data_IF_922196855834
#
_entry.id   IF_922196855834
#
_cell.length_a   1.000
_cell.length_b   1.000
_cell.length_c   1.000
_cell.angle_alpha   90.00
_cell.angle_beta   90.00
_cell.angle_gamma   90.00
#
_symmetry.space_group_name_H-M   'P 1'
#
loop_
_entity.id
_entity.type
_entity.pdbx_description
1 polymer ?
#
# COMPACT_ATOMS: atom_id res chain seq x y z
N UNK A 1 15.90 -52.09 -14.82
CA UNK A 1 14.76 -51.10 -15.24
C UNK A 1 14.48 -49.80 -14.85
N UNK A 2 14.65 -48.83 -16.06
CA UNK A 2 14.46 -47.12 -16.37
C UNK A 2 12.94 -46.93 -15.52
N UNK A 3 12.95 -46.22 -14.67
CA UNK A 3 11.83 -45.51 -14.38
C UNK A 3 11.81 -44.64 -15.52
N UNK A 4 10.63 -44.13 -16.06
CA UNK A 4 10.54 -43.20 -16.87
C UNK A 4 9.47 -42.22 -16.39
N UNK A 5 10.17 -41.18 -15.83
CA UNK A 5 9.70 -40.11 -15.81
C UNK A 5 8.80 -39.08 -16.70
N UNK A 6 7.27 -39.17 -16.41
CA UNK A 6 6.16 -38.40 -17.44
C UNK A 6 6.25 -37.12 -16.91
N UNK A 7 7.01 -36.10 -17.98
CA UNK A 7 7.21 -35.06 -17.60
C UNK A 7 5.74 -34.18 -18.37
N UNK A 8 5.25 -33.36 -17.46
CA UNK A 8 3.83 -32.84 -17.60
C UNK A 8 4.19 -31.60 -18.31
N UNK A 9 3.74 -31.45 -19.50
CA UNK A 9 3.69 -29.94 -19.99
C UNK A 9 2.83 -29.13 -20.01
N UNK A 10 3.07 -28.08 -19.18
CA UNK A 10 2.51 -26.66 -18.43
C UNK A 10 2.27 -25.95 -19.74
N UNK A 11 0.56 -25.93 -19.33
CA UNK A 11 0.40 -24.60 -20.74
C UNK A 11 0.66 -23.40 -20.74
N UNK A 12 0.96 -22.62 -21.97
CA UNK A 12 1.15 -21.17 -21.41
C UNK A 12 0.30 -20.75 -20.99
N UNK A 13 0.86 -19.57 -19.90
CA UNK A 13 -0.22 -18.43 -18.98
C UNK A 13 -0.57 -17.50 -20.27
N UNK A 14 -2.24 -17.52 -20.69
CA UNK A 14 -2.20 -16.12 -20.86
C UNK A 14 -2.52 -14.71 -19.89
N UNK A 15 -1.69 -13.75 -20.26
CA UNK A 15 -1.98 -12.93 -18.87
C UNK A 15 -3.39 -12.13 -19.80
N UNK A 16 -4.10 -11.84 -18.25
CA UNK A 16 -5.31 -11.26 -18.83
C UNK A 16 -5.16 -9.87 -18.71
N UNK A 17 -4.18 -9.33 -17.81
CA UNK A 17 -3.99 -7.72 -18.53
C UNK A 17 -3.30 -7.43 -19.51
N UNK A 18 -4.34 -6.53 -20.58
CA UNK A 18 -3.22 -6.38 -21.73
C UNK A 18 -2.89 -5.15 -21.66
N UNK A 19 -1.91 -4.53 -21.95
CA UNK A 19 -1.01 -3.13 -21.77
C UNK A 19 -1.84 -2.66 -23.05
N UNK A 20 -1.84 -1.77 -22.93
CA UNK A 20 -2.33 -0.60 -24.17
C UNK A 20 -0.65 -0.52 -24.92
N UNK A 21 -0.80 -0.88 -26.19
CA UNK A 21 0.92 -0.12 -26.59
C UNK A 21 0.71 0.91 -26.93
N UNK A 22 1.55 2.28 -25.81
CA UNK A 22 1.63 3.50 -26.07
C UNK A 22 0.59 4.36 -24.70
N UNK A 23 0.35 3.39 -23.93
CA UNK A 23 -0.63 3.94 -22.51
C UNK A 23 0.86 4.51 -21.43
N UNK A 24 0.73 5.72 -21.05
CA UNK A 24 1.67 6.57 -20.22
C UNK A 24 2.02 6.20 -19.12
N UNK A 25 1.59 4.64 -19.08
CA UNK A 25 2.74 4.41 -17.73
C UNK A 25 3.79 4.29 -17.72
N UNK A 26 4.88 4.14 -18.60
CA UNK A 26 6.39 4.31 -18.64
C UNK A 26 6.56 5.88 -18.34
N UNK A 27 5.62 7.28 -18.24
CA UNK A 27 5.82 8.81 -18.03
C UNK A 27 5.42 8.71 -16.51
N UNK A 28 4.72 7.65 -15.79
CA UNK A 28 4.20 7.79 -14.50
C UNK A 28 5.57 7.37 -13.75
N UNK A 29 6.09 6.45 -14.10
CA UNK A 29 7.30 5.59 -13.33
C UNK A 29 8.57 6.12 -13.19
N UNK A 30 8.67 7.60 -14.05
CA UNK A 30 9.89 8.44 -14.00
C UNK A 30 9.60 9.89 -13.37
N UNK A 31 8.59 10.15 -12.57
CA UNK A 31 7.69 11.08 -11.96
C UNK A 31 7.59 10.04 -10.25
N UNK A 32 8.68 9.56 -9.03
CA UNK A 32 7.98 9.78 -8.51
C UNK A 32 7.35 9.03 -7.42
N UNK A 33 7.17 7.59 -7.44
CA UNK A 33 6.28 6.75 -6.26
C UNK A 33 5.33 7.90 -5.86
N UNK A 34 3.76 8.08 -6.39
CA UNK A 34 2.76 8.55 -5.86
C UNK A 34 2.19 7.44 -5.04
N UNK A 35 1.42 7.44 -4.23
CA UNK A 35 1.02 6.52 -3.43
C UNK A 35 -0.07 6.14 -4.17
N UNK A 36 -0.54 4.42 -4.70
CA UNK A 36 -1.42 4.17 -5.44
C UNK A 36 -2.94 4.34 -4.74
N UNK A 37 -3.61 5.23 -5.23
CA UNK A 37 -4.90 5.54 -4.98
C UNK A 37 -5.45 3.98 -5.87
N UNK A 38 -6.32 3.02 -5.27
CA UNK A 38 -6.89 1.90 -5.66
C UNK A 38 -8.04 2.44 -6.30
N UNK A 39 -8.30 2.50 -7.45
CA UNK A 39 -9.51 3.04 -8.22
C UNK A 39 -10.71 2.33 -8.01
N UNK A 40 -11.83 2.90 -7.78
CA UNK A 40 -13.34 3.01 -8.39
C UNK A 40 -13.87 2.03 -7.36
N UNK A 41 -14.56 2.20 -6.46
CA UNK A 41 -16.51 2.05 -6.42
C UNK A 41 -16.93 3.12 -6.47
N UNK A 42 -17.79 3.69 -7.33
CA UNK A 42 -18.55 4.78 -7.55
C UNK A 42 -20.15 5.16 -6.76
N UNK A 43 -19.07 5.61 -5.36
CA UNK A 43 -20.02 6.65 -4.80
C UNK A 43 -19.15 8.09 -4.94
N UNK A 44 -19.53 8.92 -5.61
CA UNK A 44 -18.91 10.99 -5.70
C UNK A 44 -19.68 11.19 -4.20
N UNK A 45 -18.84 10.79 -2.94
CA UNK A 45 -18.79 11.68 -1.99
C UNK A 45 -18.60 12.88 -2.24
N UNK A 46 -19.68 13.79 -1.79
CA UNK A 46 -18.87 15.43 -2.51
C UNK A 46 -16.80 15.50 -1.97
N UNK A 47 -16.35 15.82 -2.68
CA UNK A 47 -14.80 16.31 -2.48
C UNK A 47 -15.24 17.32 -0.89
N UNK A 48 -14.76 16.24 -0.24
CA UNK A 48 -14.75 17.00 1.59
C UNK A 48 -13.57 18.03 1.33
N UNK A 49 -13.58 19.21 1.28
CA UNK A 49 -13.39 20.61 1.10
C UNK A 49 -11.99 20.18 2.14
N UNK A 50 -11.04 20.26 1.52
CA UNK A 50 -9.07 19.62 1.58
C UNK A 50 -9.04 19.76 3.46
N UNK A 51 -9.35 18.44 3.94
CA UNK A 51 -9.68 18.66 5.09
C UNK A 51 -8.25 19.20 6.02
N UNK A 52 -8.86 20.07 6.76
CA UNK A 52 -8.06 20.91 7.79
C UNK A 52 -7.01 20.16 8.12
N UNK A 53 -6.39 20.61 8.01
CA UNK A 53 -4.59 20.35 8.78
C UNK A 53 -5.02 20.87 10.32
N UNK A 54 -5.34 19.59 11.58
CA UNK A 54 -5.38 20.07 12.55
C UNK A 54 -4.10 20.06 13.29
N UNK A 55 -3.52 20.71 14.03
CA UNK A 55 -2.37 21.16 14.91
C UNK A 55 -3.16 19.89 15.84
N UNK A 56 -1.71 19.57 16.75
CA UNK A 56 -1.81 18.59 17.80
C UNK A 56 -2.55 19.47 19.35
N UNK A 57 -2.32 20.54 19.02
CA UNK A 57 -3.66 21.59 20.42
C UNK A 57 -4.99 21.93 19.94
N UNK A 58 -5.15 21.29 18.47
CA UNK A 58 -6.32 21.73 18.56
C UNK A 58 -7.34 20.52 17.91
N UNK A 59 -6.56 19.12 18.30
CA UNK A 59 -6.81 18.07 18.43
C UNK A 59 -8.03 17.74 19.43
N UNK A 60 -9.12 17.32 19.77
CA UNK A 60 -10.11 16.76 20.98
C UNK A 60 -9.24 16.13 21.84
N UNK A 61 -9.12 16.13 23.47
CA UNK A 61 -8.62 15.06 23.69
C UNK A 61 -8.70 13.72 23.64
N UNK A 62 -9.73 13.26 23.71
CA UNK A 62 -9.97 11.79 23.41
C UNK A 62 -9.14 11.24 21.92
N UNK A 63 -8.92 12.17 21.29
CA UNK A 63 -7.83 11.84 19.67
C UNK A 63 -6.36 11.84 19.60
N UNK A 64 -6.39 12.91 20.86
CA UNK A 64 -4.89 12.74 21.37
C UNK A 64 -3.89 12.16 21.41
N UNK A 65 -2.53 11.36 21.11
CA UNK A 65 -1.45 10.66 21.15
C UNK A 65 -1.40 10.62 22.77
N UNK A 66 -1.41 9.57 23.14
CA UNK A 66 -0.83 8.88 24.73
C UNK A 66 0.68 9.52 24.75
N UNK A 67 0.94 9.85 25.71
CA UNK A 67 2.53 9.76 26.42
C UNK A 67 2.83 8.50 26.05
N UNK A 68 4.42 8.46 25.53
CA UNK A 68 4.77 6.58 25.36
C UNK A 68 5.81 6.28 26.88
N UNK A 69 4.97 5.23 27.21
CA UNK A 69 5.93 4.82 28.87
C UNK A 69 7.60 4.41 28.39
N UNK A 70 8.00 4.63 29.41
CA UNK A 70 9.82 4.22 29.39
C UNK A 70 9.86 3.05 28.67
N UNK A 71 8.97 2.11 29.33
CA UNK A 71 9.18 0.39 28.93
C UNK A 71 8.62 0.44 27.63
N UNK A 72 7.96 1.04 26.60
CA UNK A 72 7.88 1.33 25.84
C UNK A 72 8.60 1.80 24.71
N UNK A 73 9.16 3.05 24.97
CA UNK A 73 10.17 3.73 24.51
C UNK A 73 11.90 2.43 24.29
N UNK A 74 12.14 2.15 25.35
CA UNK A 74 12.94 0.73 25.34
C UNK A 74 12.49 -0.45 24.33
N UNK A 75 11.40 -1.07 23.93
CA UNK A 75 10.73 -1.80 23.39
C UNK A 75 11.06 -1.19 22.05
N UNK A 76 10.17 0.13 21.64
CA UNK A 76 10.54 0.57 20.44
C UNK A 76 12.18 0.35 19.98
N UNK A 77 13.22 0.88 21.23
CA UNK A 77 14.71 0.99 20.88
C UNK A 77 15.04 -0.19 20.83
N UNK A 78 14.86 -1.37 21.27
CA UNK A 78 15.28 -2.57 21.01
C UNK A 78 14.74 -3.44 19.98
N UNK A 79 14.32 -2.81 19.03
CA UNK A 79 13.75 -3.16 17.84
C UNK A 79 12.09 -4.29 17.94
N UNK A 80 11.18 -4.26 19.02
CA UNK A 80 10.37 -4.57 19.44
C UNK A 80 10.26 -5.22 20.51
N UNK A 81 11.40 -6.18 20.85
CA UNK A 81 12.23 -7.24 22.04
C UNK A 81 11.78 -7.04 23.21
N UNK A 82 10.20 -7.10 23.51
CA UNK A 82 9.87 -6.80 25.39
C UNK A 82 10.28 -8.02 25.81
#
# INVERSE_FOLDING_TARGET
>A
MMASALWKTVRPHVPLIRFRKGGSVAQELVRGALPVATAADTKTAPVTAAAAVLEDWQMPLRFRRKELSQDEIDCINSGGVC
#
